data_IF_726265256838
#
_entry.id   IF_726265256838
#
_cell.length_a   1.000
_cell.length_b   1.000
_cell.length_c   1.000
_cell.angle_alpha   90.00
_cell.angle_beta   90.00
_cell.angle_gamma   90.00
#
_symmetry.space_group_name_H-M   'P 1'
#
loop_
_entity.id
_entity.type
_entity.pdbx_description
1 polymer ?
#
# COMPACT_ATOMS: atom_id res chain seq x y z
N UNK A 1 -18.03 4.37 -0.78
CA UNK A 1 -17.73 4.44 0.33
C UNK A 1 -18.42 5.78 1.06
N UNK A 2 -19.12 5.41 2.04
CA UNK A 2 -20.18 6.94 2.74
C UNK A 2 -19.25 8.27 2.78
N UNK A 3 -19.41 8.90 2.24
CA UNK A 3 -18.29 10.39 2.42
C UNK A 3 -18.77 11.36 3.86
N UNK A 4 -19.49 10.90 4.54
CA UNK A 4 -19.84 11.48 5.84
C UNK A 4 -19.18 10.87 6.88
N UNK A 5 -18.40 9.59 7.26
CA UNK A 5 -17.56 8.86 7.30
C UNK A 5 -16.05 9.52 7.72
N UNK A 6 -16.02 8.61 6.02
CA UNK A 6 -14.69 9.25 5.27
C UNK A 6 -14.83 10.25 4.36
N UNK A 7 -14.12 11.53 4.31
CA UNK A 7 -13.52 12.69 4.17
C UNK A 7 -13.17 11.83 2.70
N UNK A 8 -13.50 12.67 1.43
CA UNK A 8 -12.95 12.08 0.50
C UNK A 8 -12.09 10.92 0.09
N UNK A 9 -13.14 9.95 -0.29
CA UNK A 9 -12.98 8.80 0.35
C UNK A 9 -12.40 7.82 -0.90
N UNK A 10 -12.70 8.54 -2.38
CA UNK A 10 -11.56 7.81 -3.04
C UNK A 10 -10.00 8.32 -2.97
N UNK A 11 -9.58 9.38 -2.90
CA UNK A 11 -8.68 9.71 -2.07
C UNK A 11 -7.52 8.66 -1.21
N UNK A 12 -6.31 8.50 -1.81
CA UNK A 12 -5.42 7.95 -0.67
C UNK A 12 -4.57 8.44 0.27
N UNK A 13 -5.15 8.82 1.39
CA UNK A 13 -4.89 9.86 2.46
C UNK A 13 -4.40 8.71 3.42
N UNK A 14 -3.25 8.41 3.84
CA UNK A 14 -2.69 7.02 4.62
C UNK A 14 -2.45 7.69 6.27
N UNK A 15 -2.22 8.99 6.20
CA UNK A 15 -2.21 10.11 7.54
C UNK A 15 -3.83 9.69 8.46
N UNK A 16 -5.00 9.02 7.76
CA UNK A 16 -6.01 9.26 8.34
C UNK A 16 -5.80 8.15 9.34
N UNK A 17 -4.60 7.29 9.22
CA UNK A 17 -4.63 5.90 9.71
C UNK A 17 -3.58 5.74 10.62
N UNK A 18 -2.73 6.64 9.94
CA UNK A 18 -1.44 7.32 11.49
C UNK A 18 -2.25 7.56 12.65
N UNK A 19 -2.95 8.64 12.01
CA UNK A 19 -4.13 9.47 13.39
C UNK A 19 -4.27 8.11 14.59
N UNK A 20 -5.25 7.51 13.96
CA UNK A 20 -5.88 6.27 14.43
C UNK A 20 -4.72 5.50 15.24
N UNK A 21 -3.73 5.24 14.60
CA UNK A 21 -2.43 3.65 15.38
C UNK A 21 -2.02 4.59 16.49
N UNK A 22 -1.94 6.11 16.48
CA UNK A 22 -1.59 6.77 17.80
C UNK A 22 -2.47 6.82 19.19
N UNK A 23 -4.15 6.63 18.91
CA UNK A 23 -4.62 6.07 19.97
C UNK A 23 -5.04 5.09 20.21
N UNK A 24 -3.62 4.39 20.40
CA UNK A 24 -3.41 2.64 20.63
C UNK A 24 -4.13 1.46 19.67
N UNK A 25 -4.70 2.10 18.95
CA UNK A 25 -5.91 1.50 17.56
C UNK A 25 -5.05 0.19 16.98
N UNK A 26 -4.51 -0.75 16.94
CA UNK A 26 -4.02 -1.86 16.45
C UNK A 26 -2.57 -2.06 16.41
N UNK A 27 -2.05 -3.28 16.56
CA UNK A 27 -0.55 -3.74 16.43
C UNK A 27 -0.59 -3.97 14.93
N UNK A 28 -1.16 -4.78 14.00
CA UNK A 28 -1.26 -4.90 12.63
C UNK A 28 -1.23 -3.55 11.82
N UNK A 29 -1.79 -2.27 12.24
CA UNK A 29 -1.56 -0.86 11.19
C UNK A 29 -0.04 -0.44 11.92
N UNK A 30 0.65 -1.05 13.05
CA UNK A 30 1.95 -0.50 13.71
C UNK A 30 3.10 -1.41 12.62
N UNK A 31 2.71 -2.66 12.50
CA UNK A 31 3.78 -3.54 11.72
C UNK A 31 3.91 -3.42 10.20
N UNK A 32 2.41 -3.35 9.50
CA UNK A 32 2.70 -3.01 8.03
C UNK A 32 2.90 -1.05 8.20
N UNK A 33 3.16 -0.20 8.77
CA UNK A 33 3.74 1.45 8.75
C UNK A 33 5.05 0.68 8.55
N UNK A 34 5.30 0.30 9.80
CA UNK A 34 7.02 0.07 10.01
C UNK A 34 7.84 -0.89 8.86
N UNK A 35 7.20 -1.81 8.65
CA UNK A 35 7.80 -2.45 7.39
C UNK A 35 7.51 -1.65 5.94
N UNK A 36 6.67 -1.06 5.54
CA UNK A 36 6.60 0.43 4.34
C UNK A 36 8.04 1.14 4.57
N UNK A 37 8.00 1.46 5.98
CA UNK A 37 8.81 2.46 6.15
C UNK A 37 10.01 2.10 5.71
N UNK A 38 10.57 0.77 6.46
CA UNK A 38 11.96 0.46 5.98
C UNK A 38 11.88 -0.04 4.84
N UNK A 39 11.13 -0.13 4.33
CA UNK A 39 11.11 -0.35 2.53
C UNK A 39 11.81 0.70 2.15
N UNK A 40 10.41 1.98 2.00
CA UNK A 40 10.77 2.96 1.34
C UNK A 40 12.16 3.69 1.68
N UNK A 41 12.61 4.09 3.16
CA UNK A 41 13.64 4.69 3.26
C UNK A 41 15.21 3.91 2.83
N UNK A 42 15.23 2.73 2.77
CA UNK A 42 16.43 1.88 2.37
C UNK A 42 16.74 1.68 1.10
N UNK A 43 15.72 1.54 0.35
CA UNK A 43 16.02 0.97 -1.27
C UNK A 43 15.26 2.51 -1.72
N UNK A 44 16.27 2.91 -3.11
CA UNK A 44 15.84 3.28 -4.29
C UNK A 44 15.03 2.50 -5.26
N UNK A 45 14.04 2.69 -6.00
CA UNK A 45 13.41 1.43 -6.32
C UNK A 45 12.31 2.24 -7.69
N UNK A 46 12.64 1.93 -8.93
CA UNK A 46 11.95 1.85 -9.55
C UNK A 46 10.65 0.49 -10.56
N UNK A 47 9.44 0.70 -11.20
CA UNK A 47 8.74 -0.26 -11.46
C UNK A 47 9.12 -0.99 -12.45
N UNK A 48 9.08 -2.26 -12.43
CA UNK A 48 10.25 -3.18 -12.88
C UNK A 48 8.67 -4.49 -14.03
N UNK A 49 8.28 -4.28 -15.05
CA UNK A 49 7.50 -5.29 -15.53
C UNK A 49 6.61 -5.12 -14.78
N UNK A 50 5.94 -4.22 -14.44
CA UNK A 50 4.72 -4.17 -13.67
C UNK A 50 3.49 -2.56 -14.06
N UNK A 51 2.61 -2.75 -14.46
CA UNK A 51 1.55 -1.54 -14.60
C UNK A 51 0.19 -1.68 -13.58
N UNK A 52 -0.60 -0.70 -13.87
CA UNK A 52 -1.31 -0.53 -13.24
C UNK A 52 -2.51 -1.72 -13.25
N UNK A 53 -2.79 -2.36 -14.44
CA UNK A 53 -3.45 -3.66 -14.59
C UNK A 53 -3.53 -4.45 -14.03
N UNK A 54 -1.95 -4.94 -13.43
CA UNK A 54 -1.36 -5.83 -12.95
C UNK A 54 -2.12 -5.66 -11.26
N UNK A 55 -2.40 -4.68 -10.63
CA UNK A 55 -2.70 -4.37 -9.24
C UNK A 55 -4.83 -3.82 -9.06
N UNK A 56 -5.15 -3.83 -10.33
CA UNK A 56 -6.39 -2.92 -10.64
C UNK A 56 -7.30 -3.88 -10.07
N UNK A 57 -8.75 -4.12 -9.22
CA UNK A 57 -9.42 -4.73 -9.26
C UNK A 57 -10.28 -5.21 -10.10
N UNK A 58 -10.19 -6.42 -10.64
CA UNK A 58 -11.22 -6.66 -11.71
C UNK A 58 -11.92 -7.75 -11.61
N UNK A 59 -11.73 -8.60 -10.57
CA UNK A 59 -12.50 -9.35 -9.52
C UNK A 59 -13.39 -8.86 -8.65
N UNK A 60 -14.38 -8.98 -8.03
CA UNK A 60 -14.55 -8.34 -6.41
C UNK A 60 -15.60 -10.42 -5.63
N UNK A 61 -14.86 -10.75 -5.72
CA UNK A 61 -15.79 -12.24 -4.79
C UNK A 61 -14.79 -12.25 -3.50
N UNK A 62 -14.43 -12.77 -3.14
CA UNK A 62 -14.07 -13.51 -1.92
C UNK A 62 -12.46 -13.01 -1.47
N UNK A 63 -11.66 -12.88 -2.46
CA UNK A 63 -10.26 -11.84 -2.45
C UNK A 63 -10.19 -11.21 -3.89
N UNK A 64 -10.13 -9.64 -3.78
CA UNK A 64 -9.97 -9.02 -5.22
C UNK A 64 -8.80 -9.22 -5.62
N UNK A 65 -8.87 -9.22 -7.02
CA UNK A 65 -7.69 -10.19 -7.72
C UNK A 65 -7.87 -9.20 -8.85
N UNK A 66 -6.21 -9.15 -9.77
CA UNK A 66 -5.96 -8.42 -11.08
C UNK A 66 -6.66 -9.37 -11.98
N UNK A 67 -6.94 -8.85 -13.63
CA UNK A 67 -6.61 -9.56 -14.25
C UNK A 67 -6.48 -10.53 -14.74
N UNK A 68 -5.27 -10.45 -14.41
CA UNK A 68 -3.72 -11.66 -14.81
C UNK A 68 -3.88 -12.95 -13.26
N UNK A 69 -4.74 -12.61 -12.26
CA UNK A 69 -4.87 -13.45 -11.28
C UNK A 69 -4.32 -12.89 -9.81
N UNK A 70 -3.56 -13.61 -9.15
CA UNK A 70 -2.46 -12.63 -8.30
C UNK A 70 -2.10 -11.61 -8.55
N UNK A 71 -2.30 -10.90 -7.40
CA UNK A 71 -0.93 -9.13 -7.62
C UNK A 71 0.22 -9.58 -7.37
N UNK A 72 0.54 -9.06 -8.30
CA UNK A 72 2.03 -8.97 -8.54
C UNK A 72 2.86 -7.81 -8.62
N UNK A 73 3.87 -7.41 -7.60
CA UNK A 73 4.40 -6.01 -7.95
C UNK A 73 5.81 -6.61 -7.87
N UNK A 74 6.64 -6.22 -9.28
CA UNK A 74 7.85 -6.49 -9.38
C UNK A 74 8.79 -4.71 -9.38
N UNK A 75 9.48 -4.50 -8.76
CA UNK A 75 10.34 -3.31 -8.35
C UNK A 75 11.77 -3.96 -8.73
N UNK A 76 12.79 -3.31 -9.16
CA UNK A 76 14.12 -2.90 -9.07
C UNK A 76 14.97 -2.23 -8.34
N UNK A 77 15.93 -2.07 -7.47
CA UNK A 77 16.87 -1.90 -6.81
C UNK A 77 17.01 -0.91 -7.36
N UNK A 78 17.65 0.05 -7.49
CA UNK A 78 18.24 1.26 -8.20
C UNK A 78 19.49 1.28 -7.19
N UNK A 79 18.90 1.58 -6.16
CA UNK A 79 20.52 1.73 -5.01
C UNK A 79 19.87 1.39 -3.42
N UNK A 80 20.61 1.25 -2.63
CA UNK A 80 20.52 1.37 -1.15
C UNK A 80 21.17 2.46 -0.38
N UNK A 81 20.26 2.92 0.09
CA UNK A 81 20.39 4.33 0.89
C UNK A 81 21.17 3.69 2.18
N UNK A 82 22.33 3.93 2.55
CA UNK A 82 23.29 4.00 3.84
C UNK A 82 23.39 5.50 4.49
N UNK A 83 23.10 4.95 5.79
CA UNK A 83 23.22 5.60 6.91
C UNK A 83 24.29 7.24 6.82
#
# INVERSE_FOLDING_TARGET
MDPSIFPDPETFNPDRWVMASERGESLAYAEIYKTIVVIAHRFDMELYDTTAEDVRFARDLVAPRAKKGRWKVKVKVIDIVEE
#
